data_IF_492229855207
#
_entry.id   IF_492229855207
#
_cell.length_a   1.000
_cell.length_b   1.000
_cell.length_c   1.000
_cell.angle_alpha   90.00
_cell.angle_beta   90.00
_cell.angle_gamma   90.00
#
_symmetry.space_group_name_H-M   'P 1'
#
loop_
_entity.id
_entity.type
_entity.pdbx_description
1 polymer ?
#
# COMPACT_ATOMS: atom_id res chain seq x y z
N UNK A 1 -37.33 -24.73 4.42
CA UNK A 1 -36.22 -24.69 3.88
C UNK A 1 -36.01 -24.49 2.50
N UNK A 2 -35.35 -23.21 2.61
CA UNK A 2 -35.47 -22.62 0.99
C UNK A 2 -34.23 -22.02 0.72
N UNK A 3 -33.14 -22.71 0.25
CA UNK A 3 -31.75 -22.43 -0.23
C UNK A 3 -32.07 -21.33 -1.27
N UNK A 4 -31.80 -19.91 -1.23
CA UNK A 4 -32.07 -19.04 -2.11
C UNK A 4 -30.76 -18.86 -2.60
N UNK A 5 -30.49 -19.49 -3.73
CA UNK A 5 -29.11 -19.35 -4.67
C UNK A 5 -28.93 -18.35 -5.73
N UNK A 6 -28.24 -17.55 -4.66
CA UNK A 6 -27.91 -15.93 -5.34
C UNK A 6 -27.38 -16.18 -6.68
N UNK A 7 -27.88 -16.02 -8.07
CA UNK A 7 -26.72 -15.75 -9.21
C UNK A 7 -27.05 -14.40 -9.51
N UNK A 8 -26.33 -13.73 -8.92
CA UNK A 8 -26.03 -12.31 -9.41
C UNK A 8 -24.80 -11.94 -10.47
N UNK A 9 -25.35 -11.64 -11.74
CA UNK A 9 -24.16 -11.63 -12.89
C UNK A 9 -22.58 -10.91 -12.46
N UNK A 10 -21.45 -11.53 -12.97
CA UNK A 10 -19.97 -11.09 -12.89
C UNK A 10 -20.37 -9.69 -13.68
N UNK A 11 -20.35 -8.93 -12.84
CA UNK A 11 -20.21 -7.49 -13.50
C UNK A 11 -18.31 -7.30 -12.94
N UNK A 12 -17.94 -8.03 -14.09
CA UNK A 12 -16.24 -7.24 -14.13
C UNK A 12 -16.20 -5.91 -14.17
N UNK A 13 -16.64 -5.31 -12.78
CA UNK A 13 -15.70 -4.19 -12.58
C UNK A 13 -14.55 -5.14 -12.29
N UNK A 14 -13.37 -4.26 -13.47
CA UNK A 14 -12.24 -4.30 -13.77
C UNK A 14 -11.55 -4.16 -11.96
N UNK A 15 -11.47 -5.23 -11.00
CA UNK A 15 -11.09 -5.51 -10.12
C UNK A 15 -9.57 -5.56 -10.29
N UNK A 16 -8.63 -4.29 -9.58
CA UNK A 16 -7.34 -4.55 -10.00
C UNK A 16 -7.03 -5.60 -9.41
N UNK A 17 -6.36 -6.49 -10.02
CA UNK A 17 -5.86 -7.77 -9.15
C UNK A 17 -5.12 -7.43 -7.51
N UNK A 18 -5.65 -7.99 -6.21
CA UNK A 18 -5.15 -7.17 -5.34
C UNK A 18 -3.44 -7.46 -4.67
N UNK A 19 -2.64 -7.18 -6.20
CA UNK A 19 -1.47 -7.40 -5.43
C UNK A 19 -0.70 -5.99 -5.80
N UNK A 20 -1.29 -5.15 -6.61
CA UNK A 20 -0.41 -3.92 -6.62
C UNK A 20 -0.76 -2.48 -5.66
N UNK A 21 -1.77 -2.80 -5.42
CA UNK A 21 -2.16 -2.02 -4.35
C UNK A 21 -2.01 -1.25 -3.33
N UNK A 22 -1.62 -2.48 -3.04
CA UNK A 22 -0.78 -2.37 -1.06
C UNK A 22 0.94 -1.98 -1.22
N UNK A 23 1.31 -2.22 -2.34
CA UNK A 23 2.57 -1.57 -2.99
C UNK A 23 2.51 0.57 -3.30
N UNK A 24 1.43 0.38 -3.94
CA UNK A 24 1.39 1.58 -3.91
C UNK A 24 0.97 2.74 -2.83
N UNK A 25 0.28 1.94 -2.04
CA UNK A 25 0.45 2.29 -0.16
C UNK A 25 1.85 2.74 0.20
N UNK A 26 2.31 1.37 0.12
CA UNK A 26 4.04 1.45 0.82
C UNK A 26 4.65 2.50 0.31
N UNK A 27 4.54 2.97 -1.20
CA UNK A 27 5.27 3.72 -1.64
C UNK A 27 5.03 5.29 -1.79
N UNK A 28 4.02 5.42 -1.27
CA UNK A 28 3.36 6.72 -1.28
C UNK A 28 3.90 7.24 -0.07
N UNK A 29 3.66 6.16 0.72
CA UNK A 29 4.27 6.74 2.45
C UNK A 29 5.77 6.54 2.43
N UNK A 30 6.30 5.76 2.09
CA UNK A 30 7.81 6.10 1.98
C UNK A 30 7.93 7.20 0.77
N UNK A 31 7.17 7.93 0.47
CA UNK A 31 8.08 9.04 -0.11
C UNK A 31 7.57 10.37 0.55
N UNK A 32 6.69 9.83 1.26
CA UNK A 32 5.73 11.23 2.23
C UNK A 32 6.91 11.31 3.65
N UNK A 33 7.26 9.81 4.15
CA UNK A 33 8.62 10.07 5.13
C UNK A 33 9.67 10.29 4.76
N UNK A 34 10.18 10.34 3.56
CA UNK A 34 11.34 10.72 2.57
C UNK A 34 11.84 11.70 2.47
N UNK A 35 10.59 12.64 2.34
CA UNK A 35 10.67 14.29 1.85
C UNK A 35 10.61 14.99 3.39
N UNK A 36 9.86 14.17 3.75
CA UNK A 36 10.24 14.73 5.70
C UNK A 36 11.46 14.69 6.08
N UNK A 37 11.85 13.62 6.11
CA UNK A 37 13.38 13.15 6.22
C UNK A 37 14.16 13.92 5.64
N UNK A 38 13.83 14.11 4.29
CA UNK A 38 14.88 15.31 3.91
C UNK A 38 14.65 16.76 4.14
N UNK A 39 13.87 16.91 4.33
CA UNK A 39 13.82 18.62 5.04
C UNK A 39 14.16 18.31 6.21
N UNK A 40 14.25 17.68 7.12
CA UNK A 40 14.66 18.04 8.42
C UNK A 40 16.21 17.30 8.99
N UNK A 41 16.86 16.57 7.79
CA UNK A 41 18.02 16.52 8.06
C UNK A 41 19.00 15.83 7.03
N UNK A 42 18.27 15.92 5.93
CA UNK A 42 18.78 15.95 4.21
C UNK A 42 19.01 14.45 3.79
N UNK A 43 19.80 13.97 2.87
CA UNK A 43 19.58 13.04 1.89
C UNK A 43 20.02 11.41 2.72
N UNK A 44 20.88 11.91 3.67
CA UNK A 44 20.76 10.23 4.13
C UNK A 44 19.28 10.23 5.37
N UNK A 45 18.62 11.42 6.01
CA UNK A 45 17.90 11.20 6.72
C UNK A 45 16.36 10.78 5.93
N UNK A 46 16.06 10.68 4.63
CA UNK A 46 15.31 10.66 3.81
C UNK A 46 15.32 9.05 3.75
N UNK A 47 16.66 8.19 3.00
CA UNK A 47 16.69 7.22 2.85
C UNK A 47 16.39 6.39 4.23
N UNK A 48 16.78 6.74 4.98
CA UNK A 48 16.66 6.23 6.50
C UNK A 48 14.97 5.94 6.81
N UNK A 49 14.34 7.52 6.86
CA UNK A 49 12.55 7.43 7.01
C UNK A 49 12.35 6.43 6.01
N UNK A 50 12.51 6.56 4.66
CA UNK A 50 11.93 5.63 3.52
C UNK A 50 11.74 4.40 3.39
N UNK A 51 13.17 4.18 3.77
CA UNK A 51 13.23 2.43 4.00
C UNK A 51 12.67 2.14 5.32
N UNK A 52 12.28 2.58 6.51
CA UNK A 52 11.82 2.50 7.29
C UNK A 52 10.17 2.07 7.23
N UNK A 53 10.18 2.98 6.67
CA UNK A 53 8.52 3.20 6.65
C UNK A 53 7.96 1.91 5.25
N UNK A 54 9.00 1.92 4.51
CA UNK A 54 8.53 0.54 3.73
C UNK A 54 9.01 -0.92 4.42
N UNK A 55 9.74 -0.59 5.32
CA UNK A 55 9.82 -2.28 5.65
C UNK A 55 8.97 -2.34 6.59
N UNK A 56 8.45 -1.36 7.63
CA UNK A 56 7.20 -1.25 8.78
C UNK A 56 6.11 -1.55 7.85
N UNK A 57 5.73 -0.63 6.95
CA UNK A 57 4.15 -1.04 6.26
C UNK A 57 4.17 -2.62 5.53
N UNK A 58 5.36 -3.11 4.60
CA UNK A 58 5.14 -4.33 4.22
C UNK A 58 5.33 -5.19 5.28
N UNK A 59 6.06 -5.11 6.68
CA UNK A 59 5.66 -6.24 7.55
C UNK A 59 4.09 -6.21 8.27
N UNK A 60 3.65 -5.10 8.25
CA UNK A 60 2.37 -5.18 8.40
C UNK A 60 1.25 -5.33 7.42
N UNK A 61 1.58 -5.56 6.20
CA UNK A 61 0.55 -5.98 4.80
C UNK A 61 1.09 -7.16 4.44
N UNK A 62 2.14 -7.80 4.97
CA UNK A 62 2.70 -9.50 4.50
C UNK A 62 1.76 -9.98 5.37
#
# INVERSE_FOLDING_TARGET
MTTVRRSTSNVDTFSPEPLPQRWGLILTAAAMAGLVGFMAGGPIAALVAASGVVGLLHQIMA
#
